data_IF_224364047897
#
_entry.id   IF_224364047897
#
_cell.length_a   1.000
_cell.length_b   1.000
_cell.length_c   1.000
_cell.angle_alpha   90.00
_cell.angle_beta   90.00
_cell.angle_gamma   90.00
#
_symmetry.space_group_name_H-M   'P 1'
#
loop_
_entity.id
_entity.type
_entity.pdbx_description
1 polymer ?
#
# COMPACT_ATOMS: atom_id res chain seq x y z
N UNK A 1 16.14 17.03 0.89
CA UNK A 1 15.51 15.16 1.44
C UNK A 1 14.89 14.50 -0.21
N UNK A 2 14.75 15.29 -1.18
CA UNK A 2 14.24 15.27 -2.49
C UNK A 2 15.07 13.87 -3.18
N UNK A 3 16.34 14.18 -3.30
CA UNK A 3 17.08 12.95 -3.55
C UNK A 3 17.34 11.72 -2.49
N UNK A 4 17.27 11.62 -1.86
CA UNK A 4 16.45 10.27 -0.80
C UNK A 4 15.36 9.65 -1.66
N UNK A 5 14.30 10.44 -1.44
CA UNK A 5 12.59 9.75 -1.92
C UNK A 5 12.91 9.67 -3.47
N UNK A 6 13.69 10.30 -4.45
CA UNK A 6 13.72 9.88 -5.50
C UNK A 6 14.65 8.84 -5.74
N UNK A 7 15.68 8.59 -5.12
CA UNK A 7 16.28 7.05 -5.06
C UNK A 7 15.97 5.88 -4.61
N UNK A 8 14.67 6.29 -3.90
CA UNK A 8 13.72 5.11 -4.07
C UNK A 8 13.08 4.31 -4.20
N UNK A 9 12.97 5.27 -5.98
CA UNK A 9 12.36 4.58 -6.94
C UNK A 9 12.96 4.02 -8.19
N UNK A 10 14.46 4.33 -7.93
CA UNK A 10 15.57 3.79 -8.49
C UNK A 10 15.43 2.17 -8.75
N UNK A 11 15.88 1.39 -9.92
CA UNK A 11 15.98 0.13 -9.67
C UNK A 11 16.64 -0.37 -8.57
N UNK A 12 17.82 0.33 -8.20
CA UNK A 12 18.59 0.10 -6.94
C UNK A 12 17.56 0.02 -5.87
N UNK A 13 17.14 1.18 -5.60
CA UNK A 13 15.80 0.92 -4.44
C UNK A 13 14.46 0.17 -4.14
N UNK A 14 14.41 -0.14 -5.58
CA UNK A 14 13.42 -0.99 -5.29
C UNK A 14 13.85 -2.50 -5.41
N UNK A 15 14.59 -2.59 -5.58
CA UNK A 15 15.87 -3.94 -5.55
C UNK A 15 15.72 -4.54 -4.36
N UNK A 16 16.11 -3.13 -3.03
CA UNK A 16 16.44 -3.52 -2.05
C UNK A 16 15.33 -3.45 -0.97
N UNK A 17 13.94 -2.46 -1.90
CA UNK A 17 12.61 -3.10 -1.56
C UNK A 17 11.76 -4.59 -1.28
N UNK A 18 13.03 -4.85 -2.89
CA UNK A 18 12.08 -6.38 -3.25
C UNK A 18 12.76 -7.61 -1.90
N UNK A 19 13.86 -7.13 -1.53
CA UNK A 19 14.51 -8.43 -0.87
C UNK A 19 14.21 -8.33 0.67
N UNK A 20 13.94 -7.13 1.13
CA UNK A 20 12.61 -6.99 1.73
C UNK A 20 11.05 -7.28 2.16
N UNK A 21 11.27 -7.78 1.42
CA UNK A 21 9.07 -8.12 1.16
C UNK A 21 8.14 -7.19 0.60
N UNK A 22 8.61 -6.29 0.30
CA UNK A 22 8.00 -5.03 -0.51
C UNK A 22 7.66 -4.94 -1.85
N UNK A 23 6.43 -5.20 -2.18
CA UNK A 23 6.50 -5.51 -3.72
C UNK A 23 6.96 -3.88 -4.55
N UNK A 24 8.04 -4.27 -5.43
CA UNK A 24 8.28 -2.91 -5.85
C UNK A 24 7.21 -2.49 -7.35
N UNK A 25 7.77 -1.71 -7.59
CA UNK A 25 6.78 -0.95 -8.65
C UNK A 25 7.38 -0.93 -9.92
N UNK A 26 8.87 -0.43 -9.59
CA UNK A 26 9.86 -1.05 -10.78
C UNK A 26 9.35 -2.47 -11.80
N UNK A 27 9.13 -2.68 -13.02
CA UNK A 27 8.74 -3.95 -13.82
C UNK A 27 9.67 -5.22 -13.75
N UNK A 28 10.59 -4.02 -14.35
CA UNK A 28 12.21 -5.27 -14.39
C UNK A 28 11.99 -5.69 -13.02
N UNK A 29 12.25 -4.95 -11.64
CA UNK A 29 12.25 -5.63 -10.57
C UNK A 29 11.29 -6.41 -10.23
N UNK A 30 10.14 -5.99 -10.60
CA UNK A 30 8.81 -7.24 -9.86
C UNK A 30 8.98 -8.32 -10.40
N UNK A 31 9.46 -8.38 -12.20
CA UNK A 31 9.79 -9.78 -12.55
C UNK A 31 10.46 -10.75 -12.17
N UNK A 32 11.33 -9.61 -11.82
CA UNK A 32 12.66 -10.68 -11.04
C UNK A 32 12.14 -11.38 -9.74
N UNK A 33 11.40 -10.60 -8.92
CA UNK A 33 10.98 -11.00 -7.56
C UNK A 33 9.06 -11.93 -7.92
N UNK A 34 9.19 -12.18 -9.19
CA UNK A 34 7.86 -12.78 -8.62
C UNK A 34 7.29 -13.99 -8.38
N UNK A 35 8.56 -14.42 -7.78
CA UNK A 35 8.41 -16.04 -7.61
C UNK A 35 8.01 -16.29 -6.00
N UNK A 36 8.26 -14.74 -5.23
CA UNK A 36 8.27 -14.51 -3.94
C UNK A 36 6.59 -13.81 -3.36
N UNK A 37 6.10 -13.28 -4.42
CA UNK A 37 4.96 -12.50 -4.37
C UNK A 37 4.05 -13.41 -5.27
N UNK A 38 2.89 -14.24 -4.13
CA UNK A 38 1.81 -14.58 -5.39
C UNK A 38 0.70 -13.82 -5.70
N UNK A 39 0.31 -14.76 -6.78
CA UNK A 39 -0.65 -13.69 -7.92
C UNK A 39 -1.99 -13.96 -6.70
N UNK A 40 -2.57 -12.83 -6.70
CA UNK A 40 -3.99 -12.51 -5.77
C UNK A 40 -4.30 -11.05 -6.47
N UNK A 41 -5.46 -11.26 -6.43
CA UNK A 41 -6.85 -10.20 -6.80
C UNK A 41 -6.05 -8.84 -5.53
N UNK A 42 -6.09 -7.40 -5.96
CA UNK A 42 -5.68 -6.56 -5.55
C UNK A 42 -7.23 -6.00 -5.56
N UNK A 43 -7.55 -4.77 -4.64
CA UNK A 43 -8.55 -4.16 -4.63
C UNK A 43 -7.58 -2.66 -4.43
N UNK A 44 -8.10 -1.26 -4.99
CA UNK A 44 -7.33 -0.05 -4.52
C UNK A 44 -8.70 0.70 -3.84
N UNK A 45 -8.34 1.61 -2.94
CA UNK A 45 -9.40 2.12 -1.95
C UNK A 45 -9.97 3.14 -2.78
N UNK A 46 -9.34 3.54 -3.79
CA UNK A 46 -10.11 4.42 -5.14
C UNK A 46 -11.43 3.86 -5.05
N UNK A 47 -11.35 2.50 -5.86
CA UNK A 47 -12.21 1.81 -6.72
C UNK A 47 -13.18 1.36 -5.42
N UNK A 48 -12.94 0.90 -4.46
CA UNK A 48 -13.62 0.61 -3.18
C UNK A 48 -14.80 1.59 -2.38
N UNK A 49 -13.62 2.69 -1.81
CA UNK A 49 -14.04 3.44 -0.93
C UNK A 49 -14.58 4.88 -1.97
N UNK A 50 -13.61 5.00 -2.73
CA UNK A 50 -13.97 6.97 -3.49
C UNK A 50 -12.39 7.12 -3.16
N UNK A 51 -11.50 6.39 -2.02
CA UNK A 51 -10.53 7.57 -1.68
C UNK A 51 -10.30 7.65 -0.62
N UNK A 52 -8.99 8.09 -0.08
CA UNK A 52 -9.00 7.98 1.00
C UNK A 52 -9.58 9.11 2.76
N UNK A 53 -9.97 9.97 1.77
CA UNK A 53 -10.55 11.37 2.91
C UNK A 53 -11.98 10.58 2.88
N UNK A 54 -12.75 9.71 2.31
CA UNK A 54 -14.07 9.36 2.48
C UNK A 54 -13.93 8.49 3.27
N UNK A 55 -13.05 7.13 3.30
CA UNK A 55 -12.62 6.33 4.08
C UNK A 55 -12.44 6.58 5.24
N UNK A 56 -11.43 7.75 5.58
CA UNK A 56 -11.24 8.36 7.26
C UNK A 56 -12.24 8.74 7.76
N UNK A 57 -13.22 9.55 7.18
CA UNK A 57 -14.52 10.50 7.70
C UNK A 57 -15.18 9.20 7.76
N UNK A 58 -15.60 8.27 7.21
CA UNK A 58 -16.78 7.30 7.44
C UNK A 58 -16.39 5.86 8.24
N UNK A 59 -14.76 5.66 8.15
CA UNK A 59 -14.63 4.66 9.05
C UNK A 59 -14.03 4.80 10.28
N UNK A 60 -12.96 5.69 10.34
CA UNK A 60 -12.17 5.97 11.24
C UNK A 60 -12.30 7.25 11.70
N UNK A 61 -13.04 8.14 11.87
CA UNK A 61 -13.35 9.48 12.03
C UNK A 61 -13.89 8.82 13.73
N UNK A 62 -13.98 9.60 15.00
CA UNK A 62 -14.41 9.56 16.05
C UNK A 62 -15.83 9.18 15.99
N UNK A 63 -16.44 8.15 16.47
CA UNK A 63 -18.22 7.99 16.07
C UNK A 63 -18.19 7.08 14.39
N UNK A 64 -17.41 7.28 13.95
CA UNK A 64 -17.16 6.32 12.71
C UNK A 64 -17.24 4.73 12.49
N UNK A 65 -17.72 4.41 12.17
CA UNK A 65 -18.11 2.94 11.76
C UNK A 65 -17.41 1.70 12.78
N UNK A 66 -15.87 2.07 12.39
CA UNK A 66 -15.21 1.15 13.26
C UNK A 66 -15.42 1.53 14.82
N UNK A 67 -15.76 2.78 15.46
CA UNK A 67 -16.39 2.70 16.63
C UNK A 67 -17.66 2.81 17.37
N UNK A 68 -18.58 2.54 16.06
CA UNK A 68 -19.85 1.81 16.28
C UNK A 68 -19.87 0.77 16.45
N UNK A 69 -19.22 -0.74 16.18
CA UNK A 69 -18.81 -2.14 15.56
C UNK A 69 -18.25 -2.81 16.70
N UNK A 70 -16.86 -1.72 17.26
CA UNK A 70 -15.94 -1.97 18.20
C UNK A 70 -16.05 -1.15 19.22
N UNK A 71 -16.50 -0.29 19.62
CA UNK A 71 -16.30 0.73 20.79
C UNK A 71 -17.01 0.34 22.19
N UNK A 72 -18.04 -0.49 21.97
CA UNK A 72 -18.61 -1.09 23.25
C UNK A 72 -17.66 -2.34 24.04
N UNK A 73 -16.52 -2.31 23.87
CA UNK A 73 -15.54 -3.27 24.66
C UNK A 73 -15.04 -2.79 26.28
#
# INVERSE_FOLDING_TARGET
>A
ARTYLDFLYTPQGQDIAARNGLRARDAAVAAKYKAEFPDVRLLTVEDVFGGWAKIQAEHFAAGGLLDQTYGSR
#
